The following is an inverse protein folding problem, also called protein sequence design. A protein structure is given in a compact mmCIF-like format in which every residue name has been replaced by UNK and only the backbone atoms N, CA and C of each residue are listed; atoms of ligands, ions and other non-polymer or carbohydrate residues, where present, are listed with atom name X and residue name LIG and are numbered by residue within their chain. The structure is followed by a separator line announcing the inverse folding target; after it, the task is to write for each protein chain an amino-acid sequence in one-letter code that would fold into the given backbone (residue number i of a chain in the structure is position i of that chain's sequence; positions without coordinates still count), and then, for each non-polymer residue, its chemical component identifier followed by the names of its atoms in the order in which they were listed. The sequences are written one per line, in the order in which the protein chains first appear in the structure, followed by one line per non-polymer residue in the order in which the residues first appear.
data_IF_423670676477
#
_entry.id   IF_423670676477
#
_cell.length_a   1.000
_cell.length_b   1.000
_cell.length_c   1.000
_cell.angle_alpha   90.00
_cell.angle_beta   90.00
_cell.angle_gamma   90.00
#
_symmetry.space_group_name_H-M   'P 1'
#
loop_
_entity.id
_entity.type
_entity.pdbx_description
1 polymer ?
#
# COMPACT_ATOMS: atom_id res chain seq x y z
N UNK A 1 -14.42 -20.15 26.06
CA UNK A 1 -13.22 -19.53 26.07
C UNK A 1 -12.30 -20.06 25.33
N UNK A 2 -11.80 -19.40 23.91
CA UNK A 2 -10.33 -18.78 23.75
C UNK A 2 -10.50 -17.38 23.29
N UNK A 3 -9.57 -16.83 22.93
CA UNK A 3 -8.34 -15.92 23.88
C UNK A 3 -8.56 -14.78 23.75
N UNK A 4 -8.93 -13.56 24.56
CA UNK A 4 -8.96 -12.63 25.01
C UNK A 4 -7.12 -12.52 25.28
N UNK A 5 -6.14 -12.27 24.76
CA UNK A 5 -5.05 -12.14 25.10
C UNK A 5 -5.34 -10.58 24.92
N UNK A 6 -5.11 -9.51 25.69
CA UNK A 6 -4.77 -8.47 25.72
C UNK A 6 -3.72 -8.11 24.57
N UNK A 7 -3.79 -7.31 24.12
CA UNK A 7 -2.98 -6.76 22.90
C UNK A 7 -1.86 -5.92 24.31
N UNK A 8 -0.68 -6.27 23.87
CA UNK A 8 -0.11 -5.21 24.64
C UNK A 8 -0.34 -4.02 24.03
N UNK A 9 -0.04 -2.87 24.84
CA UNK A 9 -0.61 -1.62 24.83
C UNK A 9 0.37 -0.62 23.48
N UNK A 10 -0.45 -0.26 22.27
CA UNK A 10 0.71 -0.17 21.22
C UNK A 10 1.68 0.43 21.58
N UNK A 11 1.95 1.14 22.01
CA UNK A 11 3.19 1.68 22.54
C UNK A 11 4.22 0.62 22.97
N UNK A 12 4.28 -0.63 23.65
CA UNK A 12 4.80 -1.39 24.21
C UNK A 12 5.46 -2.47 22.44
N UNK A 13 4.08 -2.08 21.76
CA UNK A 13 5.02 -3.09 20.67
C UNK A 13 5.46 -1.90 19.71
N UNK A 14 5.41 -0.68 19.85
CA UNK A 14 5.94 0.12 18.67
C UNK A 14 7.73 0.79 19.40
N UNK A 15 7.84 0.45 20.96
CA UNK A 15 9.36 0.05 21.84
C UNK A 15 10.00 -0.91 21.31
N UNK A 16 9.17 -2.03 21.06
CA UNK A 16 9.70 -3.50 20.83
C UNK A 16 10.34 -3.48 19.36
N UNK A 17 9.54 -2.72 18.34
CA UNK A 17 9.56 -2.73 17.21
C UNK A 17 11.01 -1.99 16.88
N UNK A 18 11.10 -0.38 17.93
CA UNK A 18 12.02 0.80 17.40
C UNK A 18 13.35 -0.07 18.00
N UNK A 19 13.56 -1.04 19.36
CA UNK A 19 14.45 -1.32 19.98
C UNK A 19 15.31 -2.69 18.32
N UNK A 20 14.43 -2.78 17.45
CA UNK A 20 15.39 -3.51 16.25
C UNK A 20 15.84 -2.87 15.31
N UNK A 21 17.17 -3.48 15.32
CA UNK A 21 17.88 -2.47 13.37
C UNK A 21 16.80 -2.26 12.52
N UNK A 22 16.66 -1.15 12.00
CA UNK A 22 16.68 -0.98 10.58
C UNK A 22 16.68 -1.70 9.61
N UNK A 23 16.20 -1.70 8.11
CA UNK A 23 15.15 -2.05 7.84
C UNK A 23 14.30 -2.71 8.79
N UNK A 24 13.18 -3.20 9.07
CA UNK A 24 12.33 -3.85 9.86
C UNK A 24 11.78 -5.10 8.65
N UNK A 25 11.53 -6.32 8.84
CA UNK A 25 11.17 -7.26 8.46
C UNK A 25 9.97 -6.73 7.88
N UNK A 26 9.42 -7.17 6.29
CA UNK A 26 7.75 -6.68 6.15
C UNK A 26 7.50 -8.52 6.07
N UNK A 27 6.16 -8.15 6.92
CA UNK A 27 5.44 -9.57 7.63
C UNK A 27 4.26 -9.64 6.11
N UNK A 28 5.21 -11.29 5.65
CA UNK A 28 4.43 -12.04 4.56
C UNK A 28 2.83 -12.41 4.87
N UNK A 29 2.35 -12.70 3.40
CA UNK A 29 1.27 -13.25 3.47
C UNK A 29 1.27 -14.25 4.03
N UNK A 30 0.02 -14.63 4.43
CA UNK A 30 0.06 -16.42 5.83
C UNK A 30 0.27 -15.35 7.21
N UNK A 31 0.64 -14.39 7.44
CA UNK A 31 0.55 -14.12 8.95
C UNK A 31 -0.89 -13.36 9.02
N UNK A 32 -1.41 -13.78 10.49
CA UNK A 32 -3.31 -13.73 10.37
C UNK A 32 -3.27 -11.55 10.95
N UNK A 33 -1.96 -10.99 10.98
CA UNK A 33 -1.76 -9.68 11.53
C UNK A 33 -2.38 -8.89 10.09
N UNK A 34 -1.80 -8.99 8.48
CA UNK A 34 -2.26 -9.16 7.53
C UNK A 34 -4.08 -9.26 6.98
N UNK A 35 -4.36 -9.68 7.86
CA UNK A 35 -6.06 -10.30 7.42
C UNK A 35 -7.16 -9.87 8.52
N UNK A 36 -6.25 -9.54 9.37
CA UNK A 36 -7.42 -8.62 10.23
C UNK A 36 -7.35 -7.23 10.12
N UNK A 37 -8.86 -6.68 10.55
CA UNK A 37 -8.68 -5.03 10.42
C UNK A 37 -8.06 -4.52 11.16
N UNK A 38 -7.44 -3.47 10.91
CA UNK A 38 -6.36 -3.19 12.13
C UNK A 38 -7.42 -1.83 12.88
N UNK A 39 -6.65 -1.76 14.17
CA UNK A 39 -7.55 -0.66 15.26
C UNK A 39 -7.40 0.91 14.83
N UNK A 40 -8.51 1.59 15.28
CA UNK A 40 -8.09 3.14 14.86
C UNK A 40 -6.80 3.39 15.93
N UNK A 41 -6.16 4.48 14.58
CA UNK A 41 -4.84 4.85 15.92
C UNK A 41 -5.81 6.06 16.65
N UNK A 42 -5.51 6.19 17.94
CA UNK A 42 -6.64 7.01 18.86
C UNK A 42 -5.55 8.12 19.75
N UNK A 43 -4.04 8.23 19.39
CA UNK A 43 -3.03 9.13 19.51
C UNK A 43 -2.22 8.56 21.04
N UNK A 44 -2.50 7.43 21.31
CA UNK A 44 -2.08 6.56 22.21
C UNK A 44 -0.62 7.08 22.29
N UNK A 45 0.21 6.91 21.13
CA UNK A 45 1.97 7.53 21.26
C UNK A 45 2.27 8.67 21.68
N UNK A 46 3.44 8.84 22.32
CA UNK A 46 4.03 9.95 22.09
C UNK A 46 4.47 10.32 20.88
N UNK A 47 4.60 12.18 21.03
CA UNK A 47 5.37 12.79 19.52
C UNK A 47 6.35 11.92 18.88
N UNK A 48 7.14 11.77 20.08
CA UNK A 48 8.81 11.33 19.95
C UNK A 48 9.05 9.68 19.35
N UNK A 49 7.76 9.10 19.74
CA UNK A 49 7.61 7.78 19.39
C UNK A 49 6.79 7.51 18.45
N UNK A 50 5.77 8.01 18.08
CA UNK A 50 5.54 8.58 16.49
C UNK A 50 5.95 8.84 15.65
N UNK A 51 6.33 9.82 15.66
CA UNK A 51 8.22 10.40 14.81
C UNK A 51 9.04 9.26 14.14
N UNK A 52 9.60 8.29 15.41
CA UNK A 52 10.35 7.60 15.25
C UNK A 52 9.73 6.68 15.08
N UNK A 53 8.72 5.64 14.76
CA UNK A 53 7.87 4.88 14.29
C UNK A 53 7.67 5.29 12.96
N UNK A 54 7.44 6.27 12.59
CA UNK A 54 7.28 6.80 10.78
C UNK A 54 8.90 7.11 10.25
N UNK A 55 9.42 7.78 10.96
CA UNK A 55 11.05 6.98 10.31
C UNK A 55 11.27 5.90 10.28
N UNK A 56 11.00 4.67 10.79
CA UNK A 56 11.60 3.40 10.52
C UNK A 56 10.45 2.60 9.39
N UNK A 57 9.26 3.10 9.12
CA UNK A 57 8.12 3.09 8.31
C UNK A 57 8.85 3.10 6.64
N UNK A 58 9.42 4.89 6.99
CA UNK A 58 9.72 5.47 5.93
C UNK A 58 11.15 4.48 5.53
N UNK A 59 11.72 4.46 6.24
CA UNK A 59 13.23 3.52 5.89
C UNK A 59 13.18 2.18 5.50
N UNK A 60 12.19 1.77 5.82
CA UNK A 60 11.82 0.20 5.44
C UNK A 60 11.08 -0.01 4.57
N UNK A 61 10.29 1.06 4.22
CA UNK A 61 9.71 1.48 2.74
C UNK A 61 10.55 1.51 1.28
N UNK A 62 11.50 2.15 1.66
CA UNK A 62 12.51 2.76 0.61
C UNK A 62 13.64 1.52 0.66
N UNK A 63 14.09 0.91 1.52
CA UNK A 63 14.51 -0.03 1.49
C UNK A 63 14.33 -1.57 0.77
N UNK A 64 12.65 -1.68 1.09
CA UNK A 64 11.94 -2.63 0.39
C UNK A 64 11.53 -1.98 -1.56
N UNK A 65 12.18 -1.05 -1.91
CA UNK A 65 11.91 -0.18 -2.84
C UNK A 65 10.66 -0.29 -3.10
N UNK A 66 9.39 0.38 -2.54
CA UNK A 66 8.28 0.60 -2.13
C UNK A 66 7.94 1.98 -2.09
N UNK A 67 6.30 2.13 -2.75
CA UNK A 67 6.11 3.43 -2.80
C UNK A 67 4.42 3.62 -1.64
N UNK A 68 4.53 2.93 -0.80
CA UNK A 68 3.77 2.71 0.26
C UNK A 68 4.13 1.73 1.12
N UNK A 69 3.65 1.79 2.76
CA UNK A 69 3.94 0.91 3.47
C UNK A 69 2.83 0.90 4.61
N UNK A 70 1.97 -0.07 5.05
CA UNK A 70 0.97 -0.42 6.06
C UNK A 70 1.25 -0.72 7.13
N UNK A 71 1.13 0.03 8.44
CA UNK A 71 1.43 -0.69 9.91
C UNK A 71 1.52 -2.29 10.22
N UNK A 72 0.14 -3.06 9.64
CA UNK A 72 0.75 -4.34 9.18
C UNK A 72 1.10 -5.23 9.08
N UNK A 73 2.04 -4.73 7.99
CA UNK A 73 3.65 -4.98 7.09
C UNK A 73 4.20 -5.17 7.72
N UNK A 74 4.14 -4.56 9.05
CA UNK A 74 5.60 -4.43 10.06
C UNK A 74 5.17 -4.87 11.60
N UNK A 75 4.28 -5.56 11.13
CA UNK A 75 3.33 -6.53 12.23
C UNK A 75 2.55 -5.80 13.61
N UNK A 76 2.06 -4.15 13.41
CA UNK A 76 1.64 -3.64 14.19
C UNK A 76 -0.12 -3.54 13.78
N UNK A 77 -0.65 -3.76 13.95
CA UNK A 77 -2.29 -3.70 13.68
C UNK A 77 -3.07 -2.33 13.94
N UNK A 78 -2.38 -1.35 13.66
CA UNK A 78 -2.79 0.17 13.76
C UNK A 78 -3.32 1.03 12.62
N UNK A 79 -4.05 1.76 12.57
CA UNK A 79 -4.58 2.37 11.39
C UNK A 79 -3.64 3.14 10.73
N UNK A 80 -2.19 2.89 10.70
CA UNK A 80 -1.33 4.08 10.28
C UNK A 80 -0.59 3.82 8.79
N UNK A 81 -0.31 4.17 8.00
CA UNK A 81 0.13 4.01 6.77
C UNK A 81 1.42 4.88 6.05
N UNK A 82 2.17 5.04 5.38
CA UNK A 82 2.82 6.07 5.00
C UNK A 82 3.37 5.73 3.60
N UNK A 83 3.13 7.00 2.56
CA UNK A 83 3.65 6.40 1.34
C UNK A 83 4.10 8.10 0.57
N UNK A 84 4.76 7.37 -0.46
CA UNK A 84 5.78 8.43 -1.33
C UNK A 84 6.10 7.77 -2.51
N UNK A 85 5.83 8.73 -3.87
CA UNK A 85 6.57 8.18 -5.31
C UNK A 85 6.94 9.43 -5.73
N UNK A 86 8.41 8.71 -5.85
CA UNK A 86 9.18 10.39 -6.47
C UNK A 86 8.75 10.29 -8.03
N UNK A 87 8.16 8.90 -8.84
CA UNK A 87 8.21 9.53 -10.44
C UNK A 87 9.04 9.32 -10.74
N UNK A 88 10.17 10.15 -10.91
CA UNK A 88 11.39 10.32 -11.60
C UNK A 88 12.19 8.99 -11.66
N UNK A 89 12.69 8.05 -10.58
CA UNK A 89 13.24 7.52 -10.10
C UNK A 89 13.20 6.28 -11.13
N UNK A 90 12.10 6.07 -12.15
CA UNK A 90 11.82 4.85 -12.94
C UNK A 90 12.52 4.79 -14.14
N UNK A 91 13.83 4.61 -14.29
CA UNK A 91 14.77 4.24 -15.23
C UNK A 91 14.30 2.95 -16.54
N UNK A 92 14.00 3.50 -17.35
CA UNK A 92 13.82 2.77 -18.80
C UNK A 92 12.10 2.11 -18.88
N UNK A 93 11.39 3.38 -18.13
CA UNK A 93 10.09 3.32 -17.96
C UNK A 93 9.69 4.16 -19.43
N UNK A 94 8.51 3.92 -20.22
CA UNK A 94 8.61 5.69 -21.16
C UNK A 94 7.75 6.35 -20.62
N UNK A 95 7.79 7.45 -20.93
CA UNK A 95 6.64 8.59 -20.44
C UNK A 95 5.57 8.60 -20.99
N UNK A 96 4.99 7.74 -21.82
CA UNK A 96 3.89 7.41 -22.04
C UNK A 96 3.12 6.40 -21.30
N UNK A 97 4.07 5.53 -21.28
CA UNK A 97 3.99 4.53 -19.83
C UNK A 97 3.34 5.54 -19.14
N UNK A 98 4.02 6.51 -18.19
CA UNK A 98 3.84 7.03 -17.15
C UNK A 98 2.74 7.99 -17.23
N UNK A 99 2.72 8.62 -18.27
CA UNK A 99 1.23 9.13 -18.63
C UNK A 99 -0.04 8.52 -18.82
N UNK A 100 0.23 7.34 -19.42
CA UNK A 100 -1.49 6.22 -19.59
C UNK A 100 -1.31 5.76 -18.25
N UNK A 101 -0.45 5.42 -16.92
CA UNK A 101 -1.13 5.02 -15.83
C UNK A 101 -1.20 6.36 -14.56
N UNK A 102 -0.70 7.38 -15.07
CA UNK A 102 -0.86 8.39 -14.34
C UNK A 102 -0.29 8.90 -13.31
N UNK A 103 0.96 7.97 -13.19
CA UNK A 103 2.02 8.53 -12.77
C UNK A 103 2.76 9.70 -12.21
N UNK A 104 2.07 10.42 -11.15
CA UNK A 104 3.12 11.66 -11.01
C UNK A 104 3.47 11.76 -9.74
N UNK A 105 4.60 12.59 -9.42
CA UNK A 105 5.03 12.77 -7.99
C UNK A 105 3.83 12.96 -6.82
N UNK A 106 3.99 11.75 -5.44
CA UNK A 106 3.34 12.03 -4.86
C UNK A 106 4.51 11.86 -3.73
N UNK A 107 4.63 13.36 -3.03
CA UNK A 107 5.36 13.31 -1.69
C UNK A 107 5.31 12.77 -0.52
N UNK A 108 6.13 12.62 0.02
CA UNK A 108 6.15 11.43 1.50
C UNK A 108 5.30 12.38 2.45
N UNK A 109 4.09 11.48 2.64
CA UNK A 109 2.98 11.50 3.98
C UNK A 109 2.71 10.22 4.24
N UNK A 110 2.06 10.90 5.71
CA UNK A 110 1.75 10.02 6.92
C UNK A 110 -0.26 9.99 6.71
N UNK A 111 -0.87 9.07 6.95
CA UNK A 111 -2.12 8.51 6.37
C UNK A 111 -2.47 8.05 8.03
N UNK A 112 -2.95 8.47 8.84
CA UNK A 112 -3.40 8.25 10.24
C UNK A 112 -5.12 7.68 9.86
N UNK A 113 -5.21 6.41 10.10
CA UNK A 113 -7.12 6.52 10.37
C UNK A 113 -7.47 6.40 8.78
N UNK A 114 -6.91 6.55 7.50
CA UNK A 114 -7.17 7.23 6.60
C UNK A 114 -9.00 6.34 5.97
N UNK A 115 -9.24 6.40 5.10
CA UNK A 115 -11.04 6.22 4.06
C UNK A 115 -10.52 6.31 3.07
N UNK A 116 -11.09 6.09 1.81
CA UNK A 116 -11.56 6.49 0.76
C UNK A 116 -13.03 6.25 0.68
N UNK A 117 -13.67 6.99 -0.58
CA UNK A 117 -14.80 6.71 -1.67
C UNK A 117 -14.48 6.70 -2.70
N UNK A 118 -15.11 6.11 -3.97
CA UNK A 118 -14.51 6.34 -5.51
C UNK A 118 -14.95 7.66 -5.45
N UNK A 119 -14.57 8.61 -6.87
CA UNK A 119 -15.25 9.78 -7.56
C UNK A 119 -15.31 9.33 -9.05
N UNK A 120 -16.67 9.58 -8.91
CA UNK A 120 -17.09 9.17 -10.85
C UNK A 120 -17.04 7.24 -10.82
N UNK A 121 -17.20 6.98 -12.30
CA UNK A 121 -17.70 5.23 -12.44
C UNK A 121 -16.45 4.90 -12.97
N UNK A 122 -15.05 5.61 -13.54
CA UNK A 122 -13.64 5.40 -14.26
C UNK A 122 -12.88 4.51 -13.40
N UNK A 123 -12.44 3.43 -13.61
CA UNK A 123 -11.87 2.51 -13.30
C UNK A 123 -10.38 2.23 -14.06
N UNK A 124 -9.16 1.65 -13.86
CA UNK A 124 -8.14 2.05 -14.32
C UNK A 124 -7.44 0.13 -13.71
N UNK A 125 -7.12 -0.54 -14.74
CA UNK A 125 -6.67 -2.12 -14.20
C UNK A 125 -5.28 -2.05 -14.70
N UNK A 126 -3.90 -2.46 -13.68
CA UNK A 126 -2.44 -2.03 -13.92
C UNK A 126 -2.13 -3.76 -13.12
N UNK A 127 -0.71 -4.17 -13.32
CA UNK A 127 -0.18 -4.70 -12.63
C UNK A 127 -0.18 -4.08 -11.70
N UNK A 128 -0.03 -4.45 -10.07
CA UNK A 128 -0.27 -4.67 -8.68
C UNK A 128 0.53 -5.55 -8.38
N UNK A 129 1.56 -4.48 -7.43
CA UNK A 129 2.42 -6.14 -6.46
C UNK A 129 2.26 -5.17 -4.62
N UNK A 130 2.69 -5.79 -3.86
CA UNK A 130 3.23 -5.87 -2.84
C UNK A 130 4.23 -6.34 -1.83
N UNK A 131 5.16 -5.37 -1.32
CA UNK A 131 5.99 -6.01 -0.13
C UNK A 131 5.80 -7.23 0.73
N UNK A 132 4.49 -7.41 0.59
CA UNK A 132 3.83 -8.40 1.72
C UNK A 132 3.42 -9.84 0.81
N UNK A 133 3.89 -9.67 -0.55
CA UNK A 133 3.41 -10.88 -1.47
C UNK A 133 4.95 -11.19 -2.54
N UNK A 134 5.65 -11.43 -1.52
CA UNK A 134 7.91 -11.17 -2.76
C UNK A 134 7.25 -12.02 -3.51
N UNK A 135 7.34 -11.15 -4.66
CA UNK A 135 7.87 -12.11 -6.11
C UNK A 135 7.00 -12.26 -7.32
N UNK A 136 5.65 -11.18 -6.87
CA UNK A 136 4.06 -11.70 -7.59
C UNK A 136 3.48 -10.68 -7.91
N UNK A 137 3.02 -10.32 -8.86
CA UNK A 137 2.09 -9.17 -9.34
C UNK A 137 0.75 -10.17 -9.81
N UNK A 138 -0.07 -8.94 -10.23
CA UNK A 138 -1.12 -9.30 -10.55
C UNK A 138 -1.93 -8.17 -10.99
N UNK A 139 -3.11 -8.41 -12.20
CA UNK A 139 -3.53 -6.92 -12.66
C UNK A 139 -4.89 -6.90 -11.97
N UNK A 140 -5.06 -5.67 -11.18
CA UNK A 140 -5.81 -5.17 -10.08
C UNK A 140 -7.20 -3.70 -10.49
N UNK A 141 -7.90 -3.78 -10.67
CA UNK A 141 -8.64 -2.96 -11.19
C UNK A 141 -9.01 -1.65 -9.75
N UNK A 142 -8.45 -0.49 -10.09
CA UNK A 142 -8.98 0.40 -9.18
C UNK A 142 -9.57 1.50 -9.48
N UNK A 143 -10.41 2.23 -8.41
CA UNK A 143 -11.25 3.69 -8.72
C UNK A 143 -9.75 4.25 -9.60
N UNK A 144 -10.62 5.13 -10.64
CA UNK A 144 -9.45 6.05 -11.53
C UNK A 144 -9.26 7.48 -10.13
N UNK A 145 -10.19 7.47 -9.74
CA UNK A 145 -10.56 8.97 -8.76
C UNK A 145 -11.24 8.35 -7.77
N UNK A 146 -10.84 8.95 -6.37
CA UNK A 146 -11.07 8.47 -5.04
C UNK A 146 -10.88 9.99 -4.04
N UNK A 147 -12.00 10.52 -3.58
CA UNK A 147 -11.69 11.05 -2.43
C UNK A 147 -11.16 10.32 -1.17
N UNK A 148 -10.20 10.87 -0.84
CA UNK A 148 -9.05 10.30 0.47
C UNK A 148 -9.91 11.27 2.13
N UNK A 149 -10.31 10.54 2.86
CA UNK A 149 -10.02 11.26 4.32
C UNK A 149 -9.64 10.66 5.46
N UNK A 150 -9.40 10.93 6.12
CA UNK A 150 -8.19 10.35 7.66
C UNK A 150 -7.24 12.10 8.49
N UNK A 151 -6.44 12.11 8.76
CA UNK A 151 -5.20 12.83 9.41
C UNK A 151 -3.61 12.40 8.92
N UNK A 152 -3.26 13.60 9.04
CA UNK A 152 -1.74 13.22 9.35
C UNK A 152 -1.30 12.74 10.65
N UNK A 153 0.41 12.69 10.72
CA UNK A 153 0.54 12.66 11.97
C UNK A 153 0.37 14.17 12.55
N UNK A 154 0.20 15.26 12.52
CA UNK A 154 -0.18 15.75 13.43
C UNK A 154 -1.72 16.00 14.20
N UNK A 155 -2.39 15.32 13.46
CA UNK A 155 -3.56 14.99 13.52
C UNK A 155 -4.41 16.01 12.85
N UNK A 156 -3.80 16.61 11.41
CA UNK A 156 -4.77 18.12 10.72
C UNK A 156 -5.22 17.10 9.59
N UNK A 157 -6.37 17.53 9.69
CA UNK A 157 -7.25 16.48 8.36
C UNK A 157 -6.37 16.34 7.00
N UNK A 158 -6.86 15.33 6.55
CA UNK A 158 -7.10 15.15 5.15
C UNK A 158 -8.23 14.87 4.66
N UNK A 159 -8.69 15.85 3.69
CA UNK A 159 -9.46 15.66 2.60
C UNK A 159 -9.73 16.44 1.20
N UNK A 160 -9.02 15.41 0.48
CA UNK A 160 -8.72 15.39 -1.07
C UNK A 160 -8.81 14.59 -2.01
N UNK A 161 -8.91 15.01 -3.35
CA UNK A 161 -9.65 13.88 -4.15
C UNK A 161 -7.84 13.60 -4.88
N UNK A 162 -7.68 12.46 -5.06
CA UNK A 162 -6.55 12.03 -6.02
C UNK A 162 -7.08 11.42 -6.71
N UNK A 163 -6.14 11.16 -8.04
CA UNK A 163 -6.04 10.52 -9.27
C UNK A 163 -5.87 9.83 -9.61
N UNK A 164 -5.30 8.73 -10.25
CA UNK A 164 -3.86 7.84 -11.11
C UNK A 164 -3.42 7.16 -10.83
N UNK A 165 -2.29 6.92 -10.63
CA UNK A 165 -1.56 6.25 -9.50
C UNK A 165 -1.29 6.54 -8.09
N UNK A 166 -1.19 7.53 -7.73
CA UNK A 166 -1.55 7.93 -6.42
C UNK A 166 -2.77 7.70 -5.29
N UNK A 167 -3.85 7.45 -6.44
CA UNK A 167 -5.22 7.05 -5.78
C UNK A 167 -4.84 5.75 -5.95
N UNK A 168 -4.51 4.98 -6.66
CA UNK A 168 -4.03 3.65 -6.65
C UNK A 168 -2.80 2.97 -5.51
N UNK A 169 -2.15 4.22 -4.39
CA UNK A 169 -1.42 3.36 -3.90
C UNK A 169 -2.19 3.69 -2.42
N UNK A 170 -3.06 5.00 -2.85
CA UNK A 170 -3.62 4.64 -1.12
C UNK A 170 -4.68 4.13 -1.07
N UNK A 171 -5.46 3.40 -1.69
CA UNK A 171 -6.74 2.50 -1.80
C UNK A 171 -5.75 0.98 -1.32
N UNK A 172 -4.61 1.12 -1.58
CA UNK A 172 -3.45 -0.33 -1.64
C UNK A 172 -3.50 -0.22 -0.26
N UNK A 173 -2.89 0.91 0.30
CA UNK A 173 -2.23 1.34 1.71
C UNK A 173 -3.47 0.81 2.48
N UNK A 174 -4.91 1.47 2.51
CA UNK A 174 -5.58 1.55 2.82
C UNK A 174 -6.63 0.22 2.83
N UNK A 175 -6.24 -0.63 1.78
CA UNK A 175 -6.66 -1.81 2.14
C UNK A 175 -5.97 -2.84 2.99
N UNK A 176 -4.84 -2.54 3.39
CA UNK A 176 -4.44 -3.31 4.43
C UNK A 176 -4.23 -3.22 5.54
N UNK A 177 -4.85 -2.02 5.80
CA UNK A 177 -5.22 -1.30 7.29
C UNK A 177 -6.49 -1.99 7.68
N UNK A 178 -7.71 -3.00 6.74
CA UNK A 178 -9.00 -3.09 6.85
C UNK A 178 -8.35 -4.99 6.39
N UNK A 179 -7.17 -5.38 6.50
CA UNK A 179 -7.22 -6.91 6.33
C UNK A 179 -7.02 -6.96 4.96
N UNK A 180 -7.06 -6.19 3.79
CA UNK A 180 -7.27 -6.47 2.81
C UNK A 180 -5.93 -6.65 2.13
N UNK A 181 -5.33 -7.76 0.89
CA UNK A 181 -4.66 -7.80 0.24
C UNK A 181 -4.73 -7.18 -1.20
N UNK A 182 -3.93 -6.91 -2.12
CA UNK A 182 -4.43 -6.94 -3.50
C UNK A 182 -4.76 -8.31 -4.03
N UNK A 183 -4.45 -8.96 -3.79
CA UNK A 183 -4.94 -10.74 -4.21
C UNK A 183 -6.42 -10.90 -3.90
N UNK A 184 -6.97 -9.93 -3.59
CA UNK A 184 -8.67 -10.31 -2.95
C UNK A 184 -9.45 -9.50 -3.76
N UNK A 185 -8.63 -8.70 -5.06
CA UNK A 185 -9.06 -7.84 -5.77
C UNK A 185 -8.45 -8.14 -7.20
N UNK A 186 -7.72 -8.79 -7.05
CA UNK A 186 -6.70 -9.54 -8.16
C UNK A 186 -7.76 -10.28 -9.21
N UNK A 187 -7.60 -10.06 -10.78
CA UNK A 187 -7.72 -11.22 -11.87
C UNK A 187 -6.38 -12.13 -11.74
N UNK A 188 -6.48 -13.29 -10.96
CA UNK A 188 -5.96 -14.25 -10.58
C UNK A 188 -5.60 -14.90 -12.01
N UNK A 189 -5.70 -14.96 -13.11
CA UNK A 189 -5.61 -15.31 -14.47
C UNK A 189 -3.87 -14.85 -14.73
N UNK A 190 -4.25 -13.46 -14.19
CA UNK A 190 -3.08 -12.79 -14.53
C UNK A 190 -1.99 -12.55 -13.69
N UNK A 191 -2.13 -13.67 -12.77
CA UNK A 191 -0.88 -13.83 -11.40
C UNK A 191 0.06 -14.30 -12.29
N UNK A 192 1.48 -13.29 -12.16
CA UNK A 192 2.53 -13.26 -12.90
C UNK A 192 3.85 -12.94 -11.85
N UNK A 193 5.06 -13.91 -11.84
CA UNK A 193 6.72 -13.63 -11.15
C UNK A 193 6.43 -12.04 -11.81
N UNK A 194 7.64 -11.23 -10.93
CA UNK A 194 8.18 -10.29 -11.23
C UNK A 194 8.86 -10.01 -12.73
N UNK A 195 9.46 -11.74 -12.45
CA UNK A 195 10.26 -11.61 -14.17
C UNK A 195 9.16 -11.82 -15.35
N UNK A 196 8.21 -12.94 -14.90
CA UNK A 196 7.42 -12.47 -16.04
C UNK A 196 6.36 -11.23 -16.37
N UNK A 197 6.17 -10.86 -15.26
CA UNK A 197 5.55 -9.09 -15.82
C UNK A 197 6.58 -8.47 -16.60
N UNK A 198 8.33 -8.20 -15.72
CA UNK A 198 9.45 -7.51 -16.54
C UNK A 198 9.78 -7.78 -18.14
N UNK A 199 9.43 -9.43 -18.55
CA UNK A 199 10.02 -10.03 -19.87
C UNK A 199 8.72 -9.54 -20.57
N UNK A 200 7.32 -9.94 -20.39
CA UNK A 200 5.86 -10.01 -20.98
C UNK A 200 5.03 -8.98 -21.18
N UNK A 201 5.19 -8.31 -20.02
CA UNK A 201 4.45 -7.29 -19.32
C UNK A 201 4.55 -5.76 -19.02
N UNK A 202 5.47 -5.04 -20.01
CA UNK A 202 6.52 -4.00 -20.15
C UNK A 202 4.94 -2.76 -20.51
N UNK A 203 4.19 -3.53 -21.64
CA UNK A 203 3.08 -2.50 -21.85
C UNK A 203 2.51 -1.22 -21.44
N UNK A 204 2.03 -0.41 -21.52
CA UNK A 204 1.51 0.99 -20.60
C UNK A 204 0.55 0.28 -20.17
N UNK A 205 -0.64 -0.37 -20.71
CA UNK A 205 -1.68 -1.16 -19.90
C UNK A 205 -1.82 -2.79 -20.05
N UNK A 206 -2.74 -3.62 -19.39
CA UNK A 206 -2.45 -5.20 -19.21
C UNK A 206 -3.47 -5.71 -20.77
N UNK A 207 -3.90 -5.00 -21.79
CA UNK A 207 -4.65 -5.41 -22.69
C UNK A 207 -3.79 -6.73 -23.59
N UNK A 208 -2.87 -6.74 -23.42
CA UNK A 208 -1.66 -7.55 -24.15
C UNK A 208 -1.83 -8.95 -23.08
N UNK A 209 -1.69 -8.77 -21.80
CA UNK A 209 -1.99 -9.60 -20.70
C UNK A 209 -3.18 -10.23 -20.90
N UNK A 210 -4.47 -9.53 -21.34
CA UNK A 210 -5.91 -9.92 -21.03
C UNK A 210 -6.30 -10.77 -22.38
N UNK A 211 -5.77 -10.49 -23.34
CA UNK A 211 -5.82 -11.37 -24.67
C UNK A 211 -5.32 -12.59 -24.22
N UNK A 212 -3.04 -12.52 -24.39
CA UNK A 212 -2.71 -13.64 -24.12
C UNK A 212 -3.12 -14.72 -22.98
N UNK A 213 -3.82 -14.04 -21.16
CA UNK A 213 -3.72 -14.91 -20.60
C UNK A 213 -5.65 -15.45 -20.39
N UNK A 214 -6.08 -14.82 -21.39
CA UNK A 214 -7.56 -14.65 -21.46
C UNK A 214 -8.47 -14.32 -20.42
N UNK A 215 -8.35 -13.03 -20.21
CA UNK A 215 -9.34 -12.22 -18.85
C UNK A 215 -9.37 -10.71 -19.15
N UNK A 216 -11.32 -10.84 -19.00
CA UNK A 216 -11.83 -8.98 -19.68
C UNK A 216 -10.61 -8.13 -18.45
N UNK A 217 -10.78 -6.98 -19.24
CA UNK A 217 -10.60 -6.01 -18.62
C UNK A 217 -11.93 -5.35 -18.08
N UNK A 218 -12.07 -4.27 -16.89
CA UNK A 218 -12.59 -3.52 -16.36
C UNK A 218 -12.91 -2.17 -17.14
#
# INVERSE_FOLDING_TARGET
MPLERGSPVLAEQVEKLLAQPLPWPIVQAGDPVLRAAARPYEGELSDETLSALIAGMKETMHAAPGVGLAAPQIGLSVRIAVVEDSARERPGVAESTLATRGIVPLPFRVLVNPTYTRVGDETAAFFEGCLSVHGWQAVVARALRIRLRGADETGAALDEELSGWPARIVQHETDHLHGILYLDRAELRSLSTHEAVARRWTQPTPAEAARELGFDLP
#
